data_IF_380767874039
#
_entry.id   IF_380767874039
#
_cell.length_a   1.000
_cell.length_b   1.000
_cell.length_c   1.000
_cell.angle_alpha   90.00
_cell.angle_beta   90.00
_cell.angle_gamma   90.00
#
_symmetry.space_group_name_H-M   'P 1'
#
loop_
_entity.id
_entity.type
_entity.pdbx_description
1 polymer ?
#
# COMPACT_ATOMS: atom_id res chain seq x y z
N UNK A 1 -2.89 -0.04 42.23
CA UNK A 1 -1.71 -0.24 41.90
C UNK A 1 -1.07 1.02 40.55
N UNK A 2 -0.02 1.49 40.30
CA UNK A 2 0.32 2.54 39.55
C UNK A 2 1.64 2.20 38.35
N UNK A 3 1.34 2.34 37.37
CA UNK A 3 2.12 1.90 36.17
C UNK A 3 1.63 1.37 34.90
N UNK A 4 2.36 0.71 34.34
CA UNK A 4 1.13 0.01 33.07
C UNK A 4 1.01 -1.26 33.70
N UNK A 5 -0.51 -1.36 33.20
CA UNK A 5 -1.07 -3.22 33.23
C UNK A 5 -1.73 -3.23 31.61
N UNK A 6 -1.50 -3.06 30.88
CA UNK A 6 -1.75 -3.52 29.76
C UNK A 6 -2.06 -5.17 29.64
N UNK A 7 -0.77 -5.80 29.55
CA UNK A 7 -0.58 -6.52 29.74
C UNK A 7 -2.19 -7.75 30.66
N UNK A 8 -1.75 -7.25 31.74
CA UNK A 8 -2.24 -7.65 32.77
C UNK A 8 -3.95 -8.13 33.19
N UNK A 9 -4.01 -6.59 32.24
CA UNK A 9 -5.73 -6.40 31.73
C UNK A 9 -6.61 -6.59 30.79
N UNK A 10 -5.44 -7.20 29.63
CA UNK A 10 -5.70 -7.71 28.12
C UNK A 10 -5.43 -9.53 28.31
N UNK A 11 -4.64 -10.16 29.17
CA UNK A 11 -4.33 -11.46 29.35
C UNK A 11 -5.69 -11.86 28.73
N UNK A 12 -6.71 -11.73 29.32
CA UNK A 12 -8.60 -12.61 29.31
C UNK A 12 -8.67 -12.36 27.30
N UNK A 13 -7.55 -11.50 26.82
CA UNK A 13 -8.14 -11.28 25.41
C UNK A 13 -7.17 -12.15 24.53
N UNK A 14 -8.07 -13.14 24.22
CA UNK A 14 -7.37 -14.14 23.21
C UNK A 14 -6.04 -15.16 23.66
N UNK A 15 -5.68 -16.36 23.17
CA UNK A 15 -4.17 -16.93 23.54
C UNK A 15 -3.32 -15.89 23.89
N UNK A 16 -2.63 -16.35 24.59
CA UNK A 16 -1.10 -15.67 24.73
C UNK A 16 -0.13 -16.23 24.72
N UNK A 17 0.94 -16.05 24.11
CA UNK A 17 2.23 -16.97 23.30
C UNK A 17 2.99 -16.98 24.98
N UNK A 18 3.62 -18.44 24.95
CA UNK A 18 5.07 -18.94 25.76
C UNK A 18 5.95 -17.47 26.01
N UNK A 19 6.23 -17.08 24.52
CA UNK A 19 7.10 -16.03 24.22
C UNK A 19 6.53 -14.68 23.47
N UNK A 20 6.10 -13.75 25.12
CA UNK A 20 5.18 -12.93 24.33
C UNK A 20 5.92 -11.18 24.70
N UNK A 21 5.90 -9.93 24.46
CA UNK A 21 6.19 -8.99 25.15
C UNK A 21 6.21 -8.78 27.12
N UNK A 22 7.17 -8.29 27.24
CA UNK A 22 6.88 -8.00 28.76
C UNK A 22 6.46 -5.99 29.27
N UNK A 23 6.64 -5.99 30.35
CA UNK A 23 5.76 -4.29 30.13
C UNK A 23 6.54 -3.65 30.24
N UNK A 24 8.04 -3.99 29.64
CA UNK A 24 8.73 -2.91 28.63
C UNK A 24 8.53 -2.80 27.33
N UNK A 25 8.26 -3.73 26.52
CA UNK A 25 7.90 -3.89 25.29
C UNK A 25 6.57 -3.02 25.24
N UNK A 26 5.14 -3.36 26.14
CA UNK A 26 4.38 -2.05 26.28
C UNK A 26 4.26 -1.08 26.17
N UNK A 27 5.65 -0.87 27.46
CA UNK A 27 5.76 1.22 27.36
C UNK A 27 6.30 1.27 26.18
N UNK A 28 7.71 0.28 25.38
CA UNK A 28 7.53 0.87 24.33
C UNK A 28 6.75 1.40 23.28
N UNK A 29 5.49 0.93 23.16
CA UNK A 29 4.52 0.68 22.01
C UNK A 29 3.60 1.77 22.46
N UNK A 30 3.69 2.15 23.83
CA UNK A 30 2.84 3.06 23.96
C UNK A 30 3.57 4.74 23.86
N UNK A 31 5.12 4.36 24.03
CA UNK A 31 5.82 5.72 23.64
C UNK A 31 5.57 6.57 21.80
N UNK A 32 5.87 5.01 21.38
CA UNK A 32 5.79 5.34 20.19
C UNK A 32 4.88 5.74 19.89
N UNK A 33 3.06 4.58 19.73
CA UNK A 33 1.83 5.56 19.77
C UNK A 33 1.60 6.80 20.01
N UNK A 34 2.65 7.44 21.44
CA UNK A 34 2.75 8.76 21.72
C UNK A 34 3.28 9.91 20.60
N UNK A 35 4.43 9.24 20.26
CA UNK A 35 4.79 10.09 19.12
C UNK A 35 4.28 10.31 17.40
N UNK A 36 3.51 9.26 17.45
CA UNK A 36 2.70 9.14 16.00
C UNK A 36 1.58 9.71 16.10
N UNK A 37 0.94 9.85 17.16
CA UNK A 37 -0.12 10.67 17.67
C UNK A 37 -0.08 12.34 17.57
N UNK A 38 1.24 12.32 18.68
CA UNK A 38 2.03 13.57 18.48
C UNK A 38 2.14 14.42 17.06
N UNK A 39 2.50 13.60 16.49
CA UNK A 39 3.27 13.99 14.83
C UNK A 39 2.41 14.08 13.88
N UNK A 40 0.74 13.52 14.31
CA UNK A 40 -0.36 13.45 13.41
C UNK A 40 -0.64 14.82 13.81
N UNK A 41 -1.42 15.26 15.55
CA UNK A 41 -1.42 16.34 15.34
C UNK A 41 -1.05 17.53 15.21
N UNK A 42 0.46 17.69 14.92
CA UNK A 42 1.42 18.89 14.59
C UNK A 42 1.47 18.72 13.15
N UNK A 43 1.28 17.61 11.80
CA UNK A 43 1.08 17.65 10.77
C UNK A 43 -0.13 18.25 9.93
N UNK A 44 -1.33 18.14 10.98
CA UNK A 44 -2.64 18.51 10.73
C UNK A 44 -3.06 19.56 10.70
N UNK A 45 -2.40 20.30 11.90
CA UNK A 45 -1.86 21.50 12.51
C UNK A 45 -1.24 22.44 11.43
N UNK A 46 -0.72 21.84 10.76
CA UNK A 46 0.39 22.64 9.69
C UNK A 46 -0.38 22.52 8.61
N UNK A 47 -1.64 21.58 8.43
CA UNK A 47 -2.56 21.46 7.22
C UNK A 47 -3.41 22.75 7.07
N UNK A 48 -4.03 22.88 8.73
CA UNK A 48 -4.92 24.43 8.49
C UNK A 48 -4.62 25.23 7.65
N UNK A 49 -3.37 25.96 7.53
CA UNK A 49 -3.25 27.01 7.14
C UNK A 49 -3.16 27.29 5.55
N UNK A 50 -2.83 26.31 5.02
CA UNK A 50 -2.18 25.72 3.40
C UNK A 50 -4.33 25.92 2.54
N UNK A 51 -4.37 26.31 1.32
CA UNK A 51 -5.29 26.18 0.22
C UNK A 51 -5.25 24.66 -0.14
N UNK A 52 -6.86 24.93 0.00
CA UNK A 52 -6.99 23.03 -0.50
C UNK A 52 -6.33 22.15 -0.85
N UNK A 53 -6.12 23.01 -2.33
CA UNK A 53 -5.01 22.26 -3.31
C UNK A 53 -3.80 21.78 -2.92
N UNK A 54 -3.19 22.57 -1.67
CA UNK A 54 -2.65 22.28 -1.29
C UNK A 54 -1.92 21.69 -0.31
N UNK A 55 -3.38 20.70 0.95
CA UNK A 55 -3.22 19.62 1.84
C UNK A 55 -3.06 18.28 1.24
N UNK A 56 -3.11 18.19 -0.26
CA UNK A 56 -2.76 16.69 -0.41
C UNK A 56 -1.70 16.01 -0.01
N UNK A 57 -0.36 16.18 0.43
CA UNK A 57 0.55 15.76 1.29
C UNK A 57 0.78 15.41 2.66
N UNK A 58 0.33 16.41 3.31
CA UNK A 58 -0.26 17.02 4.54
C UNK A 58 -1.23 15.82 5.08
N UNK A 59 -2.28 15.21 4.38
CA UNK A 59 -3.46 14.56 4.77
C UNK A 59 -2.86 13.11 4.03
N UNK A 60 -1.94 13.07 3.20
CA UNK A 60 -1.29 11.57 3.24
C UNK A 60 -0.86 11.22 3.98
N UNK A 61 0.65 12.24 4.57
CA UNK A 61 1.42 12.05 5.39
C UNK A 61 1.09 11.64 7.17
N UNK A 62 -0.48 12.54 7.67
CA UNK A 62 -1.11 12.65 8.98
C UNK A 62 -2.00 11.29 9.09
N UNK A 63 -2.10 10.51 7.73
CA UNK A 63 -3.09 9.47 7.65
C UNK A 63 -2.38 8.18 8.33
N UNK A 64 -0.75 8.73 7.53
CA UNK A 64 0.32 7.32 7.87
C UNK A 64 0.71 7.13 9.37
N UNK A 65 0.68 8.56 10.24
CA UNK A 65 1.18 9.01 11.48
C UNK A 65 -0.47 8.03 12.19
N UNK A 66 -1.63 8.67 11.83
CA UNK A 66 -2.71 8.28 12.72
C UNK A 66 -3.13 6.68 12.94
N UNK A 67 -2.97 5.88 11.46
CA UNK A 67 -3.12 4.68 11.73
C UNK A 67 -2.09 3.90 12.24
N UNK A 68 -0.56 4.26 12.25
CA UNK A 68 0.36 3.80 13.13
C UNK A 68 0.18 3.92 14.56
N UNK A 69 -0.54 5.35 14.74
CA UNK A 69 -0.77 5.52 16.24
C UNK A 69 -1.92 4.40 16.99
N UNK A 70 -3.06 3.89 16.39
CA UNK A 70 -3.87 3.04 16.45
C UNK A 70 -3.26 1.54 16.41
N UNK A 71 -2.13 1.11 15.99
CA UNK A 71 -1.78 -0.02 15.54
C UNK A 71 -0.93 0.06 17.01
N UNK A 72 -0.33 1.11 16.81
CA UNK A 72 0.64 1.05 18.44
C UNK A 72 0.23 0.91 19.80
N UNK A 73 -1.23 1.38 19.75
CA UNK A 73 -1.49 1.48 20.80
C UNK A 73 -2.45 -0.06 21.05
N UNK A 74 -2.82 -0.48 20.12
CA UNK A 74 -3.43 -1.41 19.64
C UNK A 74 -2.21 -3.07 20.21
N UNK A 75 -0.56 -2.83 19.68
CA UNK A 75 0.57 -3.29 20.38
C UNK A 75 0.81 -3.40 21.38
N UNK A 76 0.54 -2.32 22.27
CA UNK A 76 0.73 -1.54 23.95
C UNK A 76 -0.51 -2.07 24.20
N UNK A 77 -1.48 -2.23 24.31
CA UNK A 77 -2.23 -3.05 24.34
C UNK A 77 -2.34 -4.43 24.89
N UNK A 78 -1.61 -4.80 24.48
CA UNK A 78 -1.83 -6.33 24.20
C UNK A 78 -2.41 -6.67 23.22
N UNK A 79 -2.89 -6.48 22.07
CA UNK A 79 -4.17 -6.37 21.22
C UNK A 79 -3.52 -6.54 19.45
N UNK A 80 -4.15 -7.72 19.05
CA UNK A 80 -3.96 -7.78 17.46
C UNK A 80 -2.51 -8.99 17.53
N UNK A 81 -2.50 -9.48 18.11
CA UNK A 81 -1.53 -10.52 18.56
C UNK A 81 -2.06 -11.89 18.28
N UNK A 82 -1.65 -13.18 17.72
CA UNK A 82 -1.58 -14.49 17.68
C UNK A 82 -0.46 -15.59 18.50
N UNK A 83 -0.41 -16.37 18.76
CA UNK A 83 0.78 -17.42 19.11
C UNK A 83 0.98 -18.15 17.98
N UNK A 84 1.69 -18.54 17.62
CA UNK A 84 2.43 -19.10 16.70
C UNK A 84 3.59 -19.80 17.15
N UNK A 85 3.37 -21.24 16.52
CA UNK A 85 4.87 -22.36 17.45
C UNK A 85 5.83 -21.80 16.56
N UNK A 86 7.14 -21.48 17.57
CA UNK A 86 8.20 -20.95 17.18
C UNK A 86 9.02 -22.92 16.08
N UNK A 87 9.79 -22.60 15.22
CA UNK A 87 10.43 -23.33 13.93
C UNK A 87 11.45 -23.21 14.75
N UNK A 88 12.29 -22.11 15.18
CA UNK A 88 14.00 -23.22 15.85
C UNK A 88 13.65 -22.35 17.22
N UNK A 89 13.89 -23.27 18.09
CA UNK A 89 13.61 -23.62 19.64
C UNK A 89 15.17 -23.41 19.95
N UNK A 90 15.47 -22.43 20.81
CA UNK A 90 17.01 -21.80 20.93
C UNK A 90 17.53 -21.87 21.83
N UNK A 91 17.85 -23.53 22.29
CA UNK A 91 18.39 -23.94 23.50
C UNK A 91 19.91 -22.70 23.98
N UNK A 92 19.64 -22.71 25.08
CA UNK A 92 20.53 -21.64 25.77
C UNK A 92 20.70 -19.68 25.85
N UNK A 93 19.65 -19.43 25.62
CA UNK A 93 19.76 -17.70 25.52
C UNK A 93 18.15 -18.01 26.43
N UNK A 94 18.50 -17.57 27.36
CA UNK A 94 17.34 -17.46 29.03
C UNK A 94 15.95 -17.17 28.33
N UNK A 95 16.20 -16.09 27.17
CA UNK A 95 15.09 -15.15 26.95
C UNK A 95 14.54 -15.65 26.11
N UNK A 96 15.12 -16.70 24.97
CA UNK A 96 14.57 -17.16 23.70
C UNK A 96 14.39 -19.09 23.86
N UNK A 97 14.99 -19.61 25.11
CA UNK A 97 15.18 -21.34 25.07
C UNK A 97 13.53 -21.39 25.96
N UNK A 98 13.14 -22.84 25.22
CA UNK A 98 11.97 -23.13 25.23
C UNK A 98 10.82 -22.86 24.72
N UNK A 99 10.65 -21.80 24.10
CA UNK A 99 9.30 -21.05 23.26
C UNK A 99 8.79 -22.45 22.07
N UNK A 100 7.34 -23.23 23.30
CA UNK A 100 6.61 -23.31 22.38
C UNK A 100 5.75 -22.35 21.17
N UNK A 101 5.14 -21.87 21.55
CA UNK A 101 4.60 -20.67 21.29
C UNK A 101 5.37 -19.16 20.78
N UNK A 102 5.58 -18.56 19.96
CA UNK A 102 5.61 -16.98 20.27
C UNK A 102 5.06 -15.74 19.54
N UNK A 103 4.45 -14.75 19.79
CA UNK A 103 4.14 -13.96 19.64
C UNK A 103 3.91 -13.17 18.65
N UNK A 104 3.11 -13.09 17.67
CA UNK A 104 2.96 -12.29 16.34
C UNK A 104 1.74 -11.30 16.15
N UNK A 105 2.33 -10.26 16.20
CA UNK A 105 1.99 -9.08 16.19
C UNK A 105 1.08 -8.51 14.92
N UNK A 106 0.41 -9.30 14.36
CA UNK A 106 -0.60 -8.85 12.90
C UNK A 106 -0.65 -7.74 12.81
N UNK A 107 -1.73 -7.24 13.78
CA UNK A 107 -1.55 -5.76 13.56
C UNK A 107 -1.08 -4.59 13.22
N UNK A 108 0.47 -5.43 13.31
CA UNK A 108 1.52 -4.61 12.46
C UNK A 108 1.64 -4.38 10.79
N UNK A 109 0.77 -5.42 10.43
CA UNK A 109 1.32 -5.75 8.89
C UNK A 109 -0.22 -5.10 8.37
N UNK A 110 -1.09 -4.79 8.97
CA UNK A 110 -2.48 -3.94 9.25
C UNK A 110 -2.32 -2.37 9.13
N UNK A 111 -0.94 -2.18 9.93
CA UNK A 111 -0.39 -0.81 9.62
C UNK A 111 0.20 -0.27 8.53
N UNK A 112 1.16 -1.51 8.17
CA UNK A 112 1.81 -1.18 6.62
C UNK A 112 1.02 -1.28 5.79
N UNK A 113 0.14 -2.28 6.08
CA UNK A 113 -0.92 -2.21 4.33
C UNK A 113 -1.95 -1.26 3.90
N UNK A 114 -1.78 -0.68 4.88
CA UNK A 114 -2.00 1.13 4.64
C UNK A 114 -1.42 2.48 4.92
N UNK A 115 -0.13 1.73 5.59
CA UNK A 115 0.65 3.03 5.65
C UNK A 115 2.17 3.01 4.73
N UNK A 116 2.25 1.97 4.06
CA UNK A 116 3.07 1.49 3.18
C UNK A 116 3.19 2.02 1.65
N UNK A 117 1.82 1.83 1.23
CA UNK A 117 1.21 2.44 0.10
C UNK A 117 0.98 3.83 -0.21
N UNK A 118 0.62 4.58 1.15
CA UNK A 118 0.30 5.62 1.38
C UNK A 118 1.92 6.37 1.25
N UNK A 119 3.52 6.07 2.01
CA UNK A 119 4.28 6.23 1.89
C UNK A 119 4.62 6.65 0.24
N UNK A 120 4.85 5.44 -0.31
CA UNK A 120 4.93 4.97 -1.79
C UNK A 120 4.32 6.43 -2.69
N UNK A 121 3.23 6.60 -2.26
CA UNK A 121 2.15 7.42 -2.92
C UNK A 121 3.09 8.85 -2.72
N UNK A 122 3.34 9.63 -1.45
CA UNK A 122 3.95 10.66 -1.29
C UNK A 122 5.17 10.49 -2.40
N UNK A 123 5.76 9.77 -2.46
CA UNK A 123 7.24 9.71 -3.15
C UNK A 123 6.92 9.74 -4.77
N UNK A 124 5.57 8.68 -5.25
CA UNK A 124 5.79 8.98 -6.47
C UNK A 124 4.89 9.62 -7.26
N UNK A 125 4.12 10.82 -6.41
CA UNK A 125 3.33 11.56 -6.56
C UNK A 125 4.28 13.19 -7.01
N UNK A 126 5.70 13.17 -5.89
CA UNK A 126 6.16 14.47 -5.74
C UNK A 126 7.61 13.57 -6.88
N UNK A 127 7.65 12.72 -7.34
CA UNK A 127 8.22 12.45 -8.83
C UNK A 127 7.68 12.52 -9.92
N UNK A 128 5.95 12.57 -10.39
CA UNK A 128 5.21 12.84 -11.63
C UNK A 128 4.93 12.05 -11.63
N UNK A 129 5.01 10.48 -11.76
CA UNK A 129 4.56 9.32 -11.88
C UNK A 129 3.11 8.78 -12.58
N UNK A 130 3.12 8.25 -13.45
CA UNK A 130 2.02 8.27 -14.07
C UNK A 130 1.08 7.24 -13.50
N UNK A 131 -0.25 7.10 -12.99
CA UNK A 131 -1.16 6.15 -12.27
C UNK A 131 -0.69 5.00 -12.55
N UNK A 132 -0.53 4.34 -13.82
CA UNK A 132 -0.57 2.68 -14.57
C UNK A 132 0.64 2.56 -13.25
N UNK A 133 1.55 3.23 -13.54
CA UNK A 133 3.16 2.87 -12.97
C UNK A 133 2.99 3.08 -10.80
N UNK A 134 2.00 4.16 -10.60
CA UNK A 134 1.77 3.87 -9.29
C UNK A 134 1.29 3.14 -9.23
N UNK A 135 -0.03 2.79 -9.53
CA UNK A 135 -0.70 1.46 -9.39
C UNK A 135 -0.37 0.38 -8.85
N UNK A 136 0.56 -0.75 -9.93
CA UNK A 136 1.77 -1.32 -10.18
C UNK A 136 2.47 -1.31 -9.02
N UNK A 137 2.92 -0.45 -8.82
CA UNK A 137 3.78 -0.66 -7.96
C UNK A 137 3.14 -0.25 -6.16
N UNK A 138 2.22 -0.49 -6.03
CA UNK A 138 1.10 -0.65 -4.47
C UNK A 138 0.97 -1.66 -4.86
N UNK A 139 0.70 -2.05 -5.72
CA UNK A 139 0.00 -3.54 -5.52
C UNK A 139 1.42 -4.75 -5.41
N UNK A 140 2.24 -4.31 -6.03
CA UNK A 140 3.75 -5.04 -5.08
C UNK A 140 4.05 -4.69 -3.63
N UNK A 141 4.03 -3.41 -3.68
CA UNK A 141 3.79 -3.18 -2.14
C UNK A 141 3.04 -4.04 -1.37
N UNK A 142 1.80 -4.15 -1.60
CA UNK A 142 0.73 -5.19 -0.95
C UNK A 142 1.66 -6.67 -0.61
N UNK A 143 1.70 -6.88 -2.10
CA UNK A 143 2.04 -8.52 -2.28
C UNK A 143 3.88 -8.72 -1.18
N UNK A 144 4.16 -7.68 -0.97
CA UNK A 144 5.17 -7.48 0.42
C UNK A 144 4.62 -7.81 1.73
N UNK A 145 3.81 -6.76 2.09
CA UNK A 145 3.09 -6.70 3.19
C UNK A 145 2.26 -7.90 3.40
N UNK A 146 1.50 -8.35 2.26
CA UNK A 146 1.11 -9.63 2.58
C UNK A 146 1.70 -10.96 2.84
N UNK A 147 2.34 -11.39 1.92
CA UNK A 147 3.92 -12.32 2.17
C UNK A 147 4.36 -12.47 3.25
N UNK A 148 5.11 -10.95 4.01
CA UNK A 148 5.70 -11.09 5.11
C UNK A 148 4.85 -11.24 6.38
N UNK A 149 3.29 -11.33 6.18
CA UNK A 149 2.06 -11.46 7.29
C UNK A 149 1.89 -13.33 7.31
N UNK A 150 1.48 -13.61 6.33
CA UNK A 150 1.01 -15.09 5.93
C UNK A 150 2.68 -15.92 5.88
N UNK A 151 3.73 -15.45 6.04
CA UNK A 151 5.38 -16.14 6.26
C UNK A 151 5.46 -15.95 8.05
N UNK A 152 5.01 -14.66 8.48
CA UNK A 152 5.25 -14.47 10.29
C UNK A 152 3.89 -15.64 10.83
N UNK A 153 2.89 -15.90 10.17
CA UNK A 153 1.91 -16.92 10.88
C UNK A 153 2.42 -17.82 10.60
N UNK A 154 3.05 -18.69 9.47
CA UNK A 154 3.40 -19.63 9.08
C UNK A 154 4.74 -20.81 10.05
N UNK A 155 4.47 -21.65 10.34
CA UNK A 155 5.21 -22.29 11.72
C UNK A 155 5.74 -23.19 11.03
N UNK A 156 6.42 -23.35 9.85
CA UNK A 156 6.86 -24.46 8.91
C UNK A 156 7.62 -23.61 7.88
N UNK A 157 9.38 -23.74 7.65
CA UNK A 157 10.49 -23.68 6.85
C UNK A 157 9.41 -22.65 5.52
N UNK A 158 8.04 -22.81 4.93
CA UNK A 158 7.78 -22.12 4.01
C UNK A 158 7.35 -20.98 4.24
N UNK A 159 7.60 -20.28 5.75
CA UNK A 159 7.91 -19.00 6.13
C UNK A 159 8.98 -18.81 5.22
N UNK A 160 9.94 -19.07 4.75
CA UNK A 160 11.36 -18.69 3.60
C UNK A 160 10.88 -18.18 2.24
N UNK A 161 10.03 -19.51 2.00
CA UNK A 161 9.04 -18.97 0.63
C UNK A 161 8.70 -17.45 0.49
N UNK A 162 7.38 -17.60 1.78
CA UNK A 162 6.68 -15.80 1.54
C UNK A 162 7.94 -14.85 1.69
N UNK A 163 9.15 -14.99 2.35
CA UNK A 163 10.21 -14.01 2.94
C UNK A 163 10.77 -13.65 1.35
N UNK A 164 10.97 -14.54 0.43
CA UNK A 164 11.38 -14.74 -0.77
C UNK A 164 10.92 -13.90 -1.60
N UNK A 165 9.41 -14.14 -1.80
CA UNK A 165 7.83 -13.43 -2.53
C UNK A 165 8.33 -11.89 -2.26
N UNK A 166 8.31 -11.68 -0.55
CA UNK A 166 8.43 -10.04 -0.41
C UNK A 166 9.63 -9.70 -0.64
N UNK A 167 10.82 -10.06 -0.64
CA UNK A 167 12.11 -9.50 -1.37
C UNK A 167 12.01 -9.49 -2.59
N UNK A 168 11.33 -10.01 -3.23
CA UNK A 168 11.28 -9.77 -4.84
C UNK A 168 10.34 -8.58 -5.17
N UNK A 169 9.15 -8.57 -4.03
CA UNK A 169 8.86 -7.37 -4.11
C UNK A 169 9.23 -6.10 -3.91
N UNK A 170 9.82 -6.11 -2.82
CA UNK A 170 10.82 -5.42 -2.30
C UNK A 170 12.06 -5.00 -3.46
N UNK A 171 12.17 -5.91 -4.00
CA UNK A 171 13.58 -5.42 -5.79
C UNK A 171 12.47 -4.66 -6.45
N UNK A 172 11.63 -4.93 -7.08
CA UNK A 172 10.99 -4.36 -7.33
C UNK A 172 10.22 -3.04 -7.37
N UNK A 173 10.05 -2.24 -6.05
CA UNK A 173 9.68 -1.32 -5.66
C UNK A 173 10.91 -0.99 -5.53
N UNK A 174 12.25 -1.46 -5.19
CA UNK A 174 13.18 0.16 -5.29
C UNK A 174 13.73 -0.11 -7.17
N UNK A 175 13.51 -1.19 -7.14
CA UNK A 175 13.63 -0.63 -9.10
C UNK A 175 12.85 0.72 -9.49
N UNK A 176 11.60 0.52 -8.89
CA UNK A 176 10.36 1.61 -9.40
C UNK A 176 11.36 2.87 -8.95
N UNK A 177 11.64 2.86 -7.96
CA UNK A 177 11.66 4.42 -7.03
C UNK A 177 13.60 4.36 -7.73
N UNK A 178 14.87 4.08 -7.21
CA UNK A 178 15.51 4.04 -7.48
C UNK A 178 16.02 4.48 -9.15
N UNK A 179 15.10 3.74 -9.81
CA UNK A 179 15.66 3.53 -11.62
C UNK A 179 14.73 4.62 -12.30
N UNK A 180 12.86 3.96 -12.49
CA UNK A 180 11.93 4.64 -13.10
C UNK A 180 11.49 6.00 -12.48
N UNK A 181 10.97 5.88 -11.69
CA UNK A 181 10.47 7.02 -10.84
C UNK A 181 11.27 8.47 -10.70
N UNK A 182 12.90 7.68 -10.47
CA UNK A 182 13.96 8.95 -11.06
C UNK A 182 13.70 9.10 -12.49
N UNK A 183 13.62 8.54 -13.14
CA UNK A 183 13.86 9.84 -14.66
C UNK A 183 12.44 10.35 -14.36
N UNK A 184 11.70 10.04 -14.01
CA UNK A 184 10.06 11.14 -14.07
C UNK A 184 10.72 12.35 -13.24
N UNK A 185 10.98 12.65 -12.14
CA UNK A 185 11.83 13.24 -10.99
C UNK A 185 13.16 14.36 -11.74
N UNK A 186 13.79 13.40 -12.67
CA UNK A 186 15.00 14.68 -13.49
C UNK A 186 14.21 15.31 -14.44
N UNK A 187 12.91 14.77 -15.01
CA UNK A 187 12.19 15.35 -16.01
C UNK A 187 11.82 17.17 -15.33
N UNK A 188 10.60 16.46 -14.28
CA UNK A 188 10.24 17.80 -13.73
C UNK A 188 11.74 18.54 -13.05
N UNK A 189 12.93 18.29 -13.11
CA UNK A 189 13.90 19.06 -12.47
C UNK A 189 13.75 19.84 -11.12
N UNK A 190 14.81 20.87 -10.88
CA UNK A 190 14.48 21.94 -9.19
C UNK A 190 14.08 21.36 -8.46
N UNK A 191 13.37 21.74 -7.77
CA UNK A 191 12.94 21.55 -6.57
C UNK A 191 12.41 19.81 -6.22
N UNK A 192 11.65 19.46 -7.12
CA UNK A 192 10.92 18.28 -7.00
C UNK A 192 11.86 17.11 -6.86
N UNK A 193 12.54 17.46 -8.04
CA UNK A 193 13.56 16.09 -8.40
C UNK A 193 14.33 16.13 -7.04
N UNK A 194 14.94 17.34 -6.39
CA UNK A 194 15.65 16.80 -5.05
C UNK A 194 14.83 16.50 -3.99
N UNK A 195 13.73 17.17 -3.80
CA UNK A 195 12.68 16.34 -2.34
C UNK A 195 12.84 14.72 -2.77
N UNK A 196 12.75 14.32 -4.02
CA UNK A 196 12.54 13.13 -4.31
C UNK A 196 13.60 12.25 -4.35
N UNK A 197 14.64 12.74 -4.62
CA UNK A 197 16.13 12.20 -3.76
C UNK A 197 16.57 11.92 -2.42
N UNK A 198 16.07 12.93 -2.09
CA UNK A 198 16.34 13.12 -0.27
C UNK A 198 15.47 11.65 -0.33
N UNK A 199 14.82 12.02 -0.01
CA UNK A 199 12.66 11.13 0.57
C UNK A 199 13.26 9.56 0.31
N UNK A 200 13.37 9.42 -1.20
CA UNK A 200 13.65 8.17 -1.73
C UNK A 200 14.76 7.59 -1.62
N UNK A 201 15.82 8.18 -1.64
CA UNK A 201 16.98 7.11 -0.69
C UNK A 201 17.12 7.00 0.90
N UNK A 202 16.18 7.72 1.37
CA UNK A 202 16.33 8.02 2.90
C UNK A 202 15.24 7.04 3.27
N UNK A 203 14.04 6.86 2.15
CA UNK A 203 12.70 5.75 2.56
C UNK A 203 13.33 3.93 2.60
N UNK A 204 14.29 4.02 1.17
CA UNK A 204 14.68 2.88 0.62
C UNK A 204 15.91 2.12 1.72
N UNK A 205 16.81 3.44 2.16
CA UNK A 205 17.51 2.47 3.09
C UNK A 205 17.04 2.10 4.42
N UNK A 206 16.40 2.81 4.99
CA UNK A 206 15.28 2.23 6.25
C UNK A 206 14.34 1.27 5.82
N UNK A 207 13.67 0.78 4.52
CA UNK A 207 13.08 -0.13 4.18
C UNK A 207 13.95 -1.81 3.88
N UNK A 208 14.86 -1.74 3.78
CA UNK A 208 16.17 -2.84 3.54
C UNK A 208 16.55 -3.29 4.89
N UNK A 209 15.93 -2.58 6.35
CA UNK A 209 16.30 -3.38 7.50
C UNK A 209 15.04 -3.85 7.88
N UNK A 210 14.18 -3.30 7.10
CA UNK A 210 12.39 -4.61 7.37
C UNK A 210 12.80 -5.29 7.76
N UNK A 211 12.82 -6.42 6.46
CA UNK A 211 13.39 -7.35 5.67
C UNK A 211 13.99 -8.48 7.10
N UNK A 212 15.53 -7.79 7.29
CA UNK A 212 16.55 -8.12 8.33
C UNK A 212 15.98 -8.00 10.17
N UNK A 213 15.41 -6.99 10.00
CA UNK A 213 13.93 -7.31 11.36
C UNK A 213 13.61 -8.93 11.26
N UNK A 214 12.74 -8.81 9.93
CA UNK A 214 11.73 -10.18 9.97
C UNK A 214 12.24 -11.06 10.22
N UNK A 215 13.62 -11.35 9.65
CA UNK A 215 14.70 -12.55 9.22
C UNK A 215 15.10 -12.70 10.82
N UNK A 216 15.05 -11.75 11.92
CA UNK A 216 15.75 -12.22 13.19
C UNK A 216 14.59 -12.19 14.21
N UNK A 217 13.51 -12.07 14.08
CA UNK A 217 12.35 -12.21 14.87
C UNK A 217 11.41 -13.11 14.50
N UNK A 218 10.33 -12.93 13.40
CA UNK A 218 8.96 -13.95 12.98
C UNK A 218 9.72 -15.14 12.43
N UNK A 219 10.79 -14.85 11.41
CA UNK A 219 11.46 -15.56 10.76
C UNK A 219 12.61 -16.65 11.70
N UNK A 220 13.40 -16.04 12.06
CA UNK A 220 14.81 -16.86 12.41
C UNK A 220 14.43 -17.65 14.02
N UNK A 221 13.57 -16.73 14.66
CA UNK A 221 13.36 -16.64 16.17
C UNK A 221 14.58 -16.64 16.81
N UNK A 222 15.29 -15.40 16.46
CA UNK A 222 16.69 -15.01 17.11
C UNK A 222 16.66 -14.16 18.40
N UNK A 223 15.27 -13.07 17.92
CA UNK A 223 15.39 -11.77 19.25
C UNK A 223 13.91 -11.84 19.53
N UNK A 224 13.80 -11.64 21.12
CA UNK A 224 13.30 -11.55 21.92
C UNK A 224 11.61 -10.63 21.42
N UNK A 225 10.55 -10.77 21.75
CA UNK A 225 9.44 -9.71 21.32
C UNK A 225 9.74 -8.13 21.63
N UNK A 226 10.26 -8.10 22.72
CA UNK A 226 10.44 -7.04 23.30
C UNK A 226 11.63 -5.94 22.36
N UNK A 227 12.62 -7.36 22.21
CA UNK A 227 13.52 -6.65 20.70
C UNK A 227 13.18 -6.34 19.31
N UNK A 228 12.55 -6.95 19.42
CA UNK A 228 11.77 -7.12 17.87
C UNK A 228 10.67 -4.99 18.22
N UNK A 229 9.80 -5.23 19.16
CA UNK A 229 9.57 -3.89 19.27
C UNK A 229 10.62 -2.86 19.13
N UNK A 230 11.59 -2.75 20.15
CA UNK A 230 12.05 -2.07 20.04
C UNK A 230 13.00 -1.56 18.41
N UNK A 231 12.97 -2.85 17.78
CA UNK A 231 13.90 -2.60 16.36
C UNK A 231 12.67 -1.94 15.71
N UNK A 232 11.47 -2.60 15.47
CA UNK A 232 10.51 -1.90 14.48
C UNK A 232 9.80 -0.67 14.87
N UNK A 233 9.98 -0.21 15.65
CA UNK A 233 9.23 0.85 16.80
C UNK A 233 10.86 2.18 16.49
N UNK A 234 12.01 1.73 16.84
CA UNK A 234 12.79 2.57 15.98
C UNK A 234 12.59 2.96 14.47
N UNK A 235 12.39 1.77 13.53
CA UNK A 235 12.36 1.86 12.20
C UNK A 235 10.59 2.88 11.89
N UNK A 236 9.70 2.55 12.59
CA UNK A 236 8.70 3.28 11.89
C UNK A 236 8.46 4.53 12.38
N UNK A 237 9.52 5.24 13.38
CA UNK A 237 10.02 6.34 13.87
C UNK A 237 10.39 7.09 12.91
N UNK A 238 11.45 6.64 12.25
CA UNK A 238 11.89 7.17 11.73
C UNK A 238 11.35 7.02 9.71
N UNK A 239 10.95 6.03 9.17
CA UNK A 239 10.22 5.96 8.06
C UNK A 239 8.50 6.44 8.09
N UNK A 240 8.03 7.18 9.17
CA UNK A 240 6.70 7.58 8.95
C UNK A 240 6.96 9.35 9.45
N UNK A 241 7.10 9.52 10.87
CA UNK A 241 6.95 10.78 11.47
C UNK A 241 8.43 11.53 11.03
N UNK A 242 9.54 11.01 10.73
CA UNK A 242 10.98 11.68 10.86
C UNK A 242 10.64 11.81 9.05
N UNK A 243 10.67 10.82 8.21
CA UNK A 243 10.30 10.42 7.06
C UNK A 243 9.39 11.88 6.42
N UNK A 244 8.37 12.29 6.99
CA UNK A 244 7.24 13.22 6.95
C UNK A 244 7.82 14.40 6.73
N UNK A 245 8.77 14.72 8.07
CA UNK A 245 8.85 15.74 8.31
C UNK A 245 9.79 16.18 7.54
N UNK A 246 10.53 15.69 7.33
CA UNK A 246 11.37 16.10 5.57
C UNK A 246 10.75 16.04 4.42
N UNK A 247 9.45 15.47 4.12
CA UNK A 247 9.40 15.56 2.77
C UNK A 247 8.34 16.66 3.02
N UNK A 248 7.19 17.14 4.06
CA UNK A 248 6.91 18.12 4.35
C UNK A 248 7.76 19.49 4.11
N UNK A 249 8.83 19.75 4.93
CA UNK A 249 9.75 20.82 4.84
C UNK A 249 10.31 20.76 3.13
N UNK A 250 10.32 19.82 2.23
CA UNK A 250 10.64 20.02 1.26
C UNK A 250 9.57 20.58 0.21
N UNK A 251 8.14 19.83 0.71
CA UNK A 251 7.27 20.21 -0.23
C UNK A 251 6.77 21.77 -0.02
N UNK A 252 6.99 22.36 1.70
CA UNK A 252 7.14 23.92 1.34
C UNK A 252 7.28 24.96 0.10
N UNK A 253 8.86 24.48 -0.96
CA UNK A 253 9.07 25.41 -1.62
C UNK A 253 8.26 24.60 -3.19
N UNK A 254 7.38 23.34 -3.08
CA UNK A 254 6.84 22.86 -4.56
C UNK A 254 5.21 23.63 -4.43
N UNK A 255 4.98 24.14 -5.20
CA UNK A 255 3.43 24.00 -5.80
C UNK A 255 2.58 23.07 -6.60
N UNK A 256 1.94 22.56 -6.17
CA UNK A 256 0.94 21.29 -6.65
C UNK A 256 0.98 20.91 -8.59
N UNK A 257 1.14 22.07 -8.93
CA UNK A 257 1.56 22.54 -10.26
C UNK A 257 2.65 21.87 -10.66
N UNK A 258 3.89 22.16 -10.16
CA UNK A 258 5.13 21.59 -9.84
C UNK A 258 5.42 20.36 -10.30
N UNK A 259 4.82 19.28 -9.73
CA UNK A 259 4.41 17.93 -10.15
C UNK A 259 3.41 17.35 -10.93
N UNK A 260 2.45 18.30 -11.56
CA UNK A 260 1.45 18.01 -12.68
C UNK A 260 0.13 17.58 -11.74
N UNK A 261 -0.02 17.86 -10.16
CA UNK A 261 -1.24 17.66 -9.95
C UNK A 261 -2.26 18.99 -9.76
N UNK A 262 -3.01 18.32 -10.50
CA UNK A 262 -4.78 19.26 -10.53
C UNK A 262 -5.70 19.14 -10.02
N UNK A 263 -5.37 19.13 -8.48
CA UNK A 263 -6.72 18.74 -7.53
C UNK A 263 -7.75 19.82 -8.13
N UNK A 264 -8.79 18.83 -8.34
CA UNK A 264 -9.90 19.92 -8.59
C UNK A 264 -10.78 20.47 -7.36
N UNK A 265 -10.54 21.71 -7.44
CA UNK A 265 -10.98 22.40 -6.48
C UNK A 265 -12.87 22.58 -6.70
N UNK A 266 -13.41 22.51 -5.87
CA UNK A 266 -14.99 22.46 -6.18
C UNK A 266 -15.00 24.08 -6.07
N UNK A 267 -14.98 24.44 -8.02
CA UNK A 267 -15.41 25.52 -7.75
C UNK A 267 -17.02 25.58 -7.98
N UNK A 268 -17.65 26.66 -7.38
CA UNK A 268 -18.72 26.82 -7.15
C UNK A 268 -19.86 26.30 -7.99
N UNK A 269 -20.94 25.42 -7.62
CA UNK A 269 -21.68 25.08 -8.34
C UNK A 269 -23.13 26.39 -7.62
N UNK A 270 -22.76 27.50 -8.15
CA UNK A 270 -23.88 28.96 -7.88
C UNK A 270 -23.19 29.92 -8.21
N UNK A 271 -22.38 30.34 -9.78
CA UNK A 271 -22.95 31.60 -10.19
C UNK A 271 -22.49 31.54 -11.91
N UNK A 272 -23.37 30.64 -12.30
CA UNK A 272 -23.28 30.89 -13.53
C UNK A 272 -25.04 31.51 -13.90
N UNK A 273 -24.91 32.58 -14.54
CA UNK A 273 -26.06 33.75 -15.18
C UNK A 273 -26.73 34.01 -13.55
N UNK A 274 -25.64 35.24 -13.98
CA UNK A 274 -26.93 36.95 -13.17
C UNK A 274 -25.51 38.32 -13.72
N UNK A 275 -26.31 38.68 -14.28
CA UNK A 275 -25.16 40.17 -14.40
C UNK A 275 -24.11 40.79 -15.22
N UNK A 276 -24.59 40.58 -16.62
CA UNK A 276 -23.10 41.72 -16.85
C UNK A 276 -23.78 42.12 -18.92
N UNK A 277 -25.02 42.28 -18.87
CA UNK A 277 -25.37 42.54 -20.52
C UNK A 277 -25.07 43.99 -20.31
N UNK A 278 -24.22 44.67 -20.48
CA UNK A 278 -23.84 46.32 -21.44
C UNK A 278 -25.13 46.96 -21.89
N UNK A 279 -25.34 47.56 -21.04
CA UNK A 279 -26.05 49.03 -21.84
C UNK A 279 -25.74 49.66 -23.02
N UNK A 280 -26.20 49.25 -24.25
CA UNK A 280 -26.28 50.64 -25.49
C UNK A 280 -26.88 51.72 -25.10
N UNK A 281 -26.67 53.16 -25.05
CA UNK A 281 -27.04 53.98 -25.48
C UNK A 281 -25.76 55.52 -25.76
N UNK A 282 -26.71 55.84 -26.76
CA UNK A 282 -26.25 56.81 -27.80
C UNK A 282 -25.18 56.65 -29.25
N UNK A 283 -25.61 57.34 -30.82
CA UNK A 283 -26.65 58.72 -30.56
C UNK A 283 -26.76 58.46 -31.83
N UNK A 284 -27.81 59.57 -32.86
CA UNK A 284 -28.33 59.64 -33.41
C UNK A 284 -27.24 60.50 -34.71
N UNK A 285 -27.29 59.73 -35.78
CA UNK A 285 -27.45 60.62 -36.99
C UNK A 285 -27.67 59.77 -38.12
N UNK A 286 -28.26 61.16 -39.35
CA UNK A 286 -29.32 60.49 -40.30
C UNK A 286 -28.60 61.20 -41.37
N UNK A 287 -28.49 60.25 -43.10
CA UNK A 287 -28.43 61.24 -44.11
C UNK A 287 -29.02 59.87 -45.05
N UNK A 288 -29.85 60.17 -45.70
CA UNK A 288 -30.45 60.07 -47.00
C UNK A 288 -31.42 61.20 -47.74
N UNK A 289 -31.84 60.90 -49.23
CA UNK A 289 -31.34 60.05 -50.43
C UNK A 289 -30.94 60.58 -51.43
N UNK A 290 -30.83 59.48 -52.46
CA UNK A 290 -30.34 59.86 -53.83
C UNK A 290 -30.42 58.80 -55.03
N UNK A 291 -31.12 58.74 -56.23
CA UNK A 291 -31.74 58.06 -56.77
C UNK A 291 -30.68 58.13 -58.50
N UNK A 292 -31.35 57.10 -59.37
CA UNK A 292 -30.74 56.49 -60.38
C UNK A 292 -29.67 55.80 -60.48
N UNK A 293 -29.67 54.43 -61.03
CA UNK A 293 -30.11 53.65 -62.40
C UNK A 293 -28.98 53.73 -63.59
N UNK A 294 -29.11 53.02 -64.39
CA UNK A 294 -29.10 52.12 -65.27
C UNK A 294 -28.59 50.50 -65.53
N UNK A 295 -28.99 49.45 -66.20
CA UNK A 295 -28.49 48.64 -66.92
C UNK A 295 -28.71 47.99 -68.34
N UNK A 296 -28.20 47.32 -68.97
CA UNK A 296 -27.49 45.84 -69.25
C UNK A 296 -26.24 46.22 -70.57
N UNK A 297 -25.45 44.78 -69.96
CA UNK A 297 -25.00 44.18 -71.59
C UNK A 297 -23.90 43.48 -71.19
N UNK A 298 -23.55 42.20 -71.43
CA UNK A 298 -23.93 40.85 -72.40
C UNK A 298 -23.19 40.88 -73.61
N UNK A 299 -22.79 39.73 -74.12
CA UNK A 299 -21.80 39.03 -75.03
C UNK A 299 -20.63 39.25 -74.83
N UNK A 300 -19.55 37.90 -74.95
CA UNK A 300 -19.79 36.67 -75.41
C UNK A 300 -18.69 36.12 -76.33
N UNK A 301 -18.28 34.94 -76.18
CA UNK A 301 -18.09 33.87 -77.55
C UNK A 301 -16.31 34.12 -77.40
N UNK A 302 -15.96 32.63 -77.68
CA UNK A 302 -14.70 31.41 -77.97
C UNK A 302 -13.25 31.82 -77.65
N UNK A 303 -12.55 31.05 -77.46
CA UNK A 303 -12.80 29.55 -77.59
C UNK A 303 -11.01 28.26 -77.64
N UNK A 304 -11.33 27.09 -77.55
CA UNK A 304 -10.42 26.26 -77.50
C UNK A 304 -9.62 26.19 -76.31
N UNK A 305 -9.06 25.12 -75.64
CA UNK A 305 -8.85 23.08 -76.52
C UNK A 305 -7.36 22.89 -76.37
N UNK A 306 -6.79 22.15 -75.66
CA UNK A 306 -7.57 20.75 -74.96
C UNK A 306 -6.24 20.36 -74.11
N UNK A 307 -6.46 19.40 -73.44
CA UNK A 307 -7.30 17.90 -73.27
C UNK A 307 -7.58 16.72 -72.19
N UNK A 308 -8.20 16.08 -71.56
CA UNK A 308 -7.92 14.68 -71.80
C UNK A 308 -7.40 14.74 -70.03
N UNK A 309 -7.57 13.44 -69.03
CA UNK A 309 -8.67 12.59 -68.89
C UNK A 309 -8.29 12.37 -67.06
N UNK A 310 -9.60 11.66 -66.97
CA UNK A 310 -9.98 11.32 -65.52
C UNK A 310 -10.72 10.13 -64.98
N UNK A 311 -10.86 9.25 -64.38
CA UNK A 311 -10.94 9.31 -62.62
C UNK A 311 -10.93 7.97 -62.32
N UNK A 312 -10.45 7.57 -61.11
CA UNK A 312 -10.89 6.89 -60.57
C UNK A 312 -10.56 5.90 -58.76
N UNK A 313 -11.28 6.69 -58.05
CA UNK A 313 -11.25 6.46 -56.91
C UNK A 313 -12.65 5.30 -56.64
N UNK A 314 -12.73 4.60 -55.51
CA UNK A 314 -13.17 4.71 -54.30
C UNK A 314 -12.65 3.41 -53.25
N UNK A 315 -12.80 3.45 -52.08
CA UNK A 315 -12.82 2.40 -51.21
C UNK A 315 -14.59 2.47 -50.78
N UNK A 316 -15.04 1.42 -50.28
CA UNK A 316 -14.67 0.37 -49.02
C UNK A 316 -15.35 -1.08 -48.84
N UNK A 317 -15.40 -1.32 -47.76
CA UNK A 317 -16.02 -2.54 -46.87
C UNK A 317 -15.93 -3.73 -46.69
N UNK A 318 -17.01 -4.91 -46.47
CA UNK A 318 -16.08 -5.37 -45.04
C UNK A 318 -16.63 -7.03 -44.92
N UNK A 319 -16.85 -7.70 -43.67
CA UNK A 319 -17.38 -9.04 -43.44
C UNK A 319 -17.16 -10.73 -44.04
N UNK A 320 -17.42 -11.18 -43.52
CA UNK A 320 -17.83 -12.70 -43.61
C UNK A 320 -16.04 -13.35 -43.65
N UNK A 321 -15.53 -14.51 -42.81
CA UNK A 321 -16.53 -15.80 -42.36
C UNK A 321 -16.77 -16.94 -43.26
N UNK A 322 -16.13 -18.27 -43.30
CA UNK A 322 -16.55 -19.26 -43.24
C UNK A 322 -15.28 -20.35 -42.84
N UNK A 323 -15.34 -21.41 -41.53
CA UNK A 323 -16.00 -22.09 -41.54
C UNK A 323 -15.81 -23.71 -42.75
N UNK A 324 -14.49 -24.93 -41.81
CA UNK A 324 -14.55 -25.91 -42.08
C UNK A 324 -14.00 -26.90 -41.00
N UNK A 325 -14.43 -27.72 -39.91
CA UNK A 325 -14.70 -29.05 -39.85
C UNK A 325 -13.27 -29.70 -40.43
N UNK A 326 -13.33 -30.69 -39.99
CA UNK A 326 -13.67 -31.96 -38.37
C UNK A 326 -12.29 -32.77 -38.57
N UNK A 327 -12.25 -33.91 -37.48
CA UNK A 327 -14.10 -34.51 -36.71
C UNK A 327 -12.50 -35.59 -35.80
N UNK A 328 -13.61 -35.60 -34.46
CA UNK A 328 -14.22 -36.35 -33.68
C UNK A 328 -12.96 -37.15 -32.72
N UNK A 329 -12.95 -38.28 -31.96
CA UNK A 329 -13.75 -39.04 -31.43
C UNK A 329 -13.64 -39.42 -29.69
N UNK A 330 -14.55 -39.33 -29.19
CA UNK A 330 -14.87 -40.04 -27.50
C UNK A 330 -15.29 -41.12 -27.55
N UNK A 331 -15.45 -41.80 -26.48
CA UNK A 331 -16.22 -42.54 -25.56
C UNK A 331 -16.41 -41.81 -24.50
N UNK A 332 -16.76 -42.26 -23.52
CA UNK A 332 -17.23 -42.48 -22.16
C UNK A 332 -17.50 -44.15 -21.27
N UNK A 333 -17.35 -44.28 -20.35
CA UNK A 333 -17.26 -45.69 -19.79
C UNK A 333 -17.16 -45.42 -18.08
N UNK A 334 -18.13 -45.82 -17.13
CA UNK A 334 -18.01 -45.57 -15.75
C UNK A 334 -17.56 -46.72 -14.76
N UNK A 335 -17.33 -46.46 -13.90
CA UNK A 335 -17.00 -47.23 -12.76
C UNK A 335 -16.49 -47.48 -11.78
N UNK A 336 -17.58 -47.06 -10.26
CA UNK A 336 -16.50 -46.88 -9.02
C UNK A 336 -16.52 -48.23 -8.65
N UNK A 337 -15.67 -48.87 -7.50
CA UNK A 337 -15.48 -49.70 -6.62
C UNK A 337 -15.29 -49.77 -5.51
N UNK A 338 -16.26 -50.34 -4.57
CA UNK A 338 -16.15 -50.62 -3.33
C UNK A 338 -16.10 -52.05 -2.87
N UNK A 339 -14.86 -52.46 -2.24
CA UNK A 339 -14.76 -53.66 -1.56
C UNK A 339 -14.55 -53.00 -0.09
N UNK A 340 -15.38 -53.78 1.05
CA UNK A 340 -15.15 -53.50 2.48
C UNK A 340 -14.59 -54.82 2.52
N UNK A 341 -13.69 -55.43 3.57
CA UNK A 341 -14.15 -56.17 4.41
C UNK A 341 -13.29 -56.35 6.02
N UNK A 342 -14.15 -56.49 6.71
CA UNK A 342 -13.95 -56.73 8.29
C UNK A 342 -13.33 -57.67 8.59
N UNK A 343 -13.41 -58.18 9.85
CA UNK A 343 -13.06 -59.44 11.11
C UNK A 343 -11.22 -59.31 11.37
N UNK A 344 -10.77 -59.30 12.09
CA UNK A 344 -11.13 -59.79 13.48
C UNK A 344 -10.15 -61.39 14.24
N UNK A 345 -9.53 -61.35 15.20
CA UNK A 345 -9.26 -62.24 16.02
C UNK A 345 -8.19 -61.37 17.40
N UNK A 346 -8.00 -61.33 18.88
CA UNK A 346 -8.47 -61.49 19.47
C UNK A 346 -6.92 -62.92 20.46
N UNK A 347 -6.62 -62.64 21.22
CA UNK A 347 -6.87 -61.96 22.43
C UNK A 347 -6.31 -62.65 23.85
N UNK A 348 -6.17 -61.17 25.11
CA UNK A 348 -6.25 -61.83 26.12
C UNK A 348 -5.06 -62.38 26.07
N UNK A 349 -4.29 -61.78 27.50
CA UNK A 349 -4.29 -61.60 29.05
C UNK A 349 -4.24 -60.50 30.20
N UNK A 350 -4.79 -60.73 30.99
CA UNK A 350 -4.89 -59.14 32.22
C UNK A 350 -4.24 -60.17 33.37
N UNK A 351 -4.22 -59.48 34.21
CA UNK A 351 -3.08 -59.87 36.14
C UNK A 351 -1.70 -59.68 36.21
N UNK A 352 -1.48 -59.42 36.94
CA UNK A 352 -1.83 -58.43 37.72
C UNK A 352 -0.73 -57.56 39.63
N UNK A 353 -1.05 -56.79 40.06
CA UNK A 353 -0.48 -56.72 41.35
C UNK A 353 0.40 -55.02 41.61
N UNK A 354 -0.59 -54.62 42.39
CA UNK A 354 0.16 -53.74 43.63
C UNK A 354 1.04 -54.35 44.41
N UNK A 355 1.78 -53.60 45.31
CA UNK A 355 1.17 -53.03 46.56
C UNK A 355 1.72 -51.94 46.82
N UNK A 356 1.11 -51.36 47.74
CA UNK A 356 1.51 -50.00 48.71
C UNK A 356 2.40 -50.09 49.51
N UNK A 357 3.48 -48.97 49.85
CA UNK A 357 4.10 -49.03 50.92
C UNK A 357 3.97 -47.14 51.26
N UNK A 358 3.64 -47.16 52.54
CA UNK A 358 3.52 -45.92 53.24
C UNK A 358 4.17 -45.19 54.32
N UNK A 359 5.37 -43.96 54.31
CA UNK A 359 5.75 -43.76 55.79
C UNK A 359 7.35 -43.56 56.16
N UNK A 360 7.45 -43.12 56.69
CA UNK A 360 7.22 -41.73 57.55
C UNK A 360 8.22 -40.67 57.23
N UNK A 361 7.50 -39.57 58.20
CA UNK A 361 8.50 -38.01 57.69
C UNK A 361 9.78 -37.97 58.56
N UNK A 362 10.73 -36.99 58.75
CA UNK A 362 10.94 -35.98 59.72
C UNK A 362 12.50 -35.28 59.29
N UNK A 363 12.27 -34.00 58.93
CA UNK A 363 13.33 -33.16 59.46
C UNK A 363 12.08 -31.67 59.42
#
# INVERSE_FOLDING_TARGET
MGGNQALNVNDVVGQQADLAITTHGSDWYFTVCAVMGLSTLIIMGLAFPKPQGHRAFHYITASITAVACIAYFSMGANLGQVPIQAEFVRSGRAQVAGAGTREIFYVRYIDWAITTPLLLLDLLLTAGVPTHTILVTLLADEIMVVTGLVGALTRTSYKWGYWTFGMVALFFIAYELLWDARRHAVRLGGVPRTSYYTCGMYLMFIWFLYPIAWGLSEGGNVIHPDSEAIFYGILDVFAKPVFGAILLWQHRAIAPTDVGLNFRERSGLGHANAGATGLHHGQHEKHEPGLASDVPGVHGGGGGGSGGAVPGTPAPASAGVHHNDGTHIHPEGPGPNVTSNPAATGGHTAHAGQPAYTGPAVI
#
